data_IF_620143197246
#
_entry.id   IF_620143197246
#
_cell.length_a   1.000
_cell.length_b   1.000
_cell.length_c   1.000
_cell.angle_alpha   90.00
_cell.angle_beta   90.00
_cell.angle_gamma   90.00
#
_symmetry.space_group_name_H-M   'P 1'
#
loop_
_entity.id
_entity.type
_entity.pdbx_description
1 polymer ?
#
# COMPACT_ATOMS: atom_id res chain seq x y z
N UNK A 1 -5.15 15.36 -16.69
CA UNK A 1 -4.32 16.54 -15.76
C UNK A 1 -4.20 15.99 -14.68
N UNK A 2 -3.06 15.80 -13.61
CA UNK A 2 -3.45 16.27 -12.34
C UNK A 2 -3.46 17.26 -11.83
N UNK A 3 -3.74 16.98 -10.66
CA UNK A 3 -4.72 18.29 -9.81
C UNK A 3 -4.37 18.66 -8.55
N UNK A 4 -4.03 19.34 -7.42
CA UNK A 4 -4.58 19.57 -5.94
C UNK A 4 -5.20 21.02 -6.05
N UNK A 5 -5.88 20.16 -4.79
CA UNK A 5 -7.06 20.74 -4.27
C UNK A 5 -6.40 21.37 -2.50
N UNK A 6 -6.62 22.51 -2.52
CA UNK A 6 -6.26 23.13 -1.32
C UNK A 6 -7.04 24.11 -0.19
N UNK A 7 -7.68 24.02 0.77
CA UNK A 7 -8.71 24.18 1.40
C UNK A 7 -8.88 24.19 2.53
N UNK A 8 -9.16 24.96 3.94
CA UNK A 8 -9.37 25.02 4.93
C UNK A 8 -10.67 23.94 5.32
N UNK A 9 -11.06 23.46 6.15
CA UNK A 9 -11.96 22.88 6.96
C UNK A 9 -13.05 23.57 6.30
N UNK A 10 -14.63 22.74 6.02
CA UNK A 10 -15.81 23.60 5.13
C UNK A 10 -15.26 24.24 3.92
N UNK A 11 -14.38 24.56 3.28
CA UNK A 11 -14.17 25.08 1.88
C UNK A 11 -15.38 24.76 0.95
N UNK A 12 -15.59 23.52 0.91
CA UNK A 12 -15.96 22.93 -0.30
C UNK A 12 -15.38 22.37 -0.89
N UNK A 13 -13.93 21.58 -0.43
CA UNK A 13 -12.67 21.01 -0.83
C UNK A 13 -13.68 19.55 -1.53
N UNK A 14 -13.71 18.39 -0.92
CA UNK A 14 -14.63 17.35 -0.64
C UNK A 14 -15.80 17.46 -1.36
N UNK A 15 -16.87 18.36 -1.45
CA UNK A 15 -17.74 18.80 -2.84
C UNK A 15 -17.44 19.15 -3.81
N UNK A 16 -15.96 19.20 -4.32
CA UNK A 16 -15.45 19.78 -5.58
C UNK A 16 -14.78 18.30 -6.26
N UNK A 17 -14.48 17.68 -4.99
CA UNK A 17 -13.62 16.30 -5.47
C UNK A 17 -14.67 15.24 -5.60
N UNK A 18 -15.60 15.36 -5.22
CA UNK A 18 -16.80 14.55 -5.08
C UNK A 18 -17.65 14.77 -6.55
N UNK A 19 -17.76 16.13 -7.18
CA UNK A 19 -17.83 16.81 -8.14
C UNK A 19 -17.52 15.70 -9.53
N UNK A 20 -15.68 16.19 -9.34
CA UNK A 20 -14.80 15.37 -10.29
C UNK A 20 -14.90 13.42 -10.32
N UNK A 21 -15.43 13.03 -9.31
CA UNK A 21 -15.41 11.97 -9.57
C UNK A 21 -16.59 11.77 -10.08
N UNK A 22 -17.53 12.02 -10.10
CA UNK A 22 -18.82 11.89 -10.73
C UNK A 22 -19.09 12.07 -12.01
N UNK A 23 -18.20 13.52 -12.49
CA UNK A 23 -17.89 13.82 -13.92
C UNK A 23 -17.07 12.31 -14.63
N UNK A 24 -16.33 12.13 -13.69
CA UNK A 24 -15.24 10.75 -14.61
C UNK A 24 -15.85 9.58 -14.47
N UNK A 25 -17.11 9.39 -13.55
CA UNK A 25 -17.75 8.35 -13.66
C UNK A 25 -18.70 8.15 -15.15
N UNK A 26 -19.44 9.73 -15.16
CA UNK A 26 -20.28 9.79 -16.61
C UNK A 26 -19.76 9.55 -17.77
N UNK A 27 -18.37 9.87 -17.72
CA UNK A 27 -17.53 9.44 -18.79
C UNK A 27 -16.70 7.92 -19.01
N UNK A 28 -18.19 7.38 -18.23
CA UNK A 28 -17.45 5.45 -18.21
C UNK A 28 -16.22 5.34 -17.71
N UNK A 29 -15.69 6.56 -16.71
CA UNK A 29 -14.00 6.44 -15.74
C UNK A 29 -14.38 5.15 -14.79
N UNK A 30 -13.02 5.22 -14.23
CA UNK A 30 -12.84 4.03 -13.04
C UNK A 30 -11.75 5.35 -12.03
N UNK A 31 -12.61 5.26 -10.86
CA UNK A 31 -12.16 6.27 -9.75
C UNK A 31 -12.12 5.25 -8.63
N UNK A 32 -10.56 5.72 -7.98
CA UNK A 32 -10.67 5.35 -7.01
C UNK A 32 -10.33 6.86 -5.95
N UNK A 33 -10.97 6.36 -4.59
CA UNK A 33 -10.61 7.25 -3.45
C UNK A 33 -10.03 6.97 -2.23
N UNK A 34 -8.89 7.83 -1.75
CA UNK A 34 -8.83 7.39 -0.56
C UNK A 34 -8.84 8.37 0.51
N UNK A 35 -10.12 8.06 1.47
CA UNK A 35 -10.38 9.04 2.23
C UNK A 35 -10.28 8.83 3.71
N UNK A 36 -10.14 9.78 4.44
CA UNK A 36 -10.28 9.93 6.00
C UNK A 36 -11.30 10.68 6.18
N UNK A 37 -12.82 10.41 6.80
CA UNK A 37 -13.09 10.97 7.74
C UNK A 37 -14.87 10.83 6.36
N UNK A 38 -15.26 9.84 5.79
CA UNK A 38 -16.39 9.37 5.37
C UNK A 38 -17.02 10.12 3.99
N UNK A 39 -16.36 11.17 3.67
CA UNK A 39 -16.75 12.41 3.05
C UNK A 39 -17.14 11.95 1.23
N UNK A 40 -16.96 10.80 0.97
CA UNK A 40 -17.58 10.05 -0.05
C UNK A 40 -18.33 9.15 0.41
N UNK A 41 -19.12 8.86 1.19
CA UNK A 41 -20.26 7.41 1.32
C UNK A 41 -21.10 7.68 0.72
N UNK A 42 -21.72 9.26 0.52
CA UNK A 42 -23.01 9.43 0.25
C UNK A 42 -22.95 9.24 -1.49
N UNK A 43 -22.08 9.64 -1.84
CA UNK A 43 -21.44 9.71 -3.46
C UNK A 43 -21.89 7.63 -3.69
N UNK A 44 -20.58 7.14 -2.99
CA UNK A 44 -20.37 5.88 -3.33
C UNK A 44 -21.51 4.62 -2.92
N UNK A 45 -22.94 4.90 -2.11
CA UNK A 45 -23.87 4.48 -2.31
C UNK A 45 -24.77 4.79 -3.51
N UNK A 46 -24.79 6.54 -3.70
CA UNK A 46 -25.39 6.48 -5.10
C UNK A 46 -25.09 6.42 -6.27
N UNK A 47 -24.24 5.90 -6.48
CA UNK A 47 -23.34 5.67 -7.63
C UNK A 47 -23.18 3.87 -7.65
N UNK A 48 -23.94 3.02 -6.74
CA UNK A 48 -23.89 1.74 -6.54
C UNK A 48 -21.74 1.42 -6.44
N UNK A 49 -21.23 2.17 -5.89
CA UNK A 49 -19.93 1.80 -5.86
C UNK A 49 -19.57 0.93 -4.40
N UNK A 50 -18.27 0.74 -4.66
CA UNK A 50 -17.68 -0.11 -3.45
C UNK A 50 -16.84 0.71 -2.67
N UNK A 51 -17.77 0.45 -1.03
CA UNK A 51 -17.16 0.95 -0.13
C UNK A 51 -16.06 0.08 0.49
N UNK A 52 -14.98 0.45 1.02
CA UNK A 52 -14.05 -0.73 1.77
C UNK A 52 -13.58 0.41 3.30
N UNK A 53 -14.16 -0.45 3.98
CA UNK A 53 -13.67 -0.02 5.69
C UNK A 53 -12.64 -1.01 5.95
N UNK A 54 -11.73 -0.42 6.34
CA UNK A 54 -10.52 -0.88 6.70
C UNK A 54 -10.79 -1.13 7.89
N UNK A 55 -11.23 -2.21 8.76
CA UNK A 55 -11.43 -2.51 10.54
C UNK A 55 -11.34 -3.67 10.93
N UNK A 56 -10.78 -3.92 12.22
CA UNK A 56 -10.94 -5.02 13.56
C UNK A 56 -12.05 -5.85 13.21
N UNK A 57 -13.48 -5.02 12.84
CA UNK A 57 -14.72 -6.06 12.80
C UNK A 57 -14.99 -6.44 11.71
N UNK A 58 -15.43 -7.98 12.08
CA UNK A 58 -16.05 -8.49 10.47
C UNK A 58 -17.51 -7.45 9.71
N UNK A 59 -17.15 -8.07 8.80
CA UNK A 59 -18.08 -7.71 7.87
C UNK A 59 -19.51 -8.06 7.93
N UNK A 60 -20.74 -8.08 7.38
CA UNK A 60 -21.83 -8.42 7.78
C UNK A 60 -21.76 -9.96 7.31
N UNK A 61 -21.14 -10.46 6.30
CA UNK A 61 -20.76 -11.85 6.25
C UNK A 61 -19.90 -12.76 6.78
N UNK A 62 -19.17 -12.32 7.79
CA UNK A 62 -18.38 -12.75 8.96
C UNK A 62 -16.77 -12.86 8.53
N UNK A 63 -16.56 -12.28 7.53
CA UNK A 63 -15.02 -12.12 6.98
C UNK A 63 -14.42 -10.69 7.14
N UNK A 64 -13.19 -10.59 7.79
CA UNK A 64 -12.50 -9.47 7.88
C UNK A 64 -11.86 -9.19 6.59
N UNK A 65 -11.65 -8.03 6.37
CA UNK A 65 -10.82 -7.33 4.61
C UNK A 65 -9.46 -7.87 4.96
N UNK A 66 -9.25 -8.95 3.95
CA UNK A 66 -7.61 -9.47 3.95
C UNK A 66 -6.82 -8.34 2.68
N UNK A 67 -5.76 -8.26 3.06
CA UNK A 67 -4.84 -7.26 1.98
C UNK A 67 -3.52 -8.02 1.58
N UNK A 68 -3.85 -9.04 1.72
CA UNK A 68 -2.08 -9.92 1.61
C UNK A 68 -1.68 -9.64 0.18
N UNK A 69 -0.25 -9.38 0.14
CA UNK A 69 0.52 -8.77 -0.80
C UNK A 69 0.97 -9.88 -1.66
N UNK A 70 1.35 -11.17 -1.14
CA UNK A 70 1.78 -12.41 -1.77
C UNK A 70 0.37 -13.11 -2.23
N UNK A 71 -0.63 -13.17 -2.05
CA UNK A 71 -1.72 -13.56 -2.82
C UNK A 71 -2.31 -12.95 -3.94
N UNK A 72 -2.21 -11.81 -3.84
CA UNK A 72 -2.63 -10.72 -5.18
C UNK A 72 -1.42 -10.98 -6.24
N UNK A 73 -0.21 -11.49 -5.90
CA UNK A 73 0.73 -11.40 -7.24
C UNK A 73 0.56 -12.64 -8.04
N UNK A 74 0.10 -12.27 -9.48
CA UNK A 74 0.40 -13.90 -10.40
C UNK A 74 1.86 -14.37 -10.38
N UNK A 75 2.64 -13.48 -10.39
CA UNK A 75 4.12 -13.45 -11.45
C UNK A 75 4.98 -12.86 -10.41
N UNK A 76 5.63 -13.33 -9.04
CA UNK A 76 6.67 -12.76 -8.58
C UNK A 76 8.03 -11.98 -9.28
N UNK A 77 8.09 -12.32 -9.99
CA UNK A 77 9.13 -11.91 -10.77
C UNK A 77 8.94 -10.59 -11.41
N UNK A 78 7.88 -10.42 -11.82
CA UNK A 78 7.22 -9.45 -12.34
C UNK A 78 6.64 -8.70 -11.64
N UNK A 79 6.28 -8.81 -10.46
CA UNK A 79 5.90 -7.70 -9.66
C UNK A 79 6.56 -7.47 -7.69
N UNK A 80 7.96 -8.10 -8.26
CA UNK A 80 9.07 -8.10 -6.87
C UNK A 80 9.19 -6.80 -7.01
N UNK A 81 9.32 -5.42 -8.00
CA UNK A 81 9.41 -4.08 -7.79
C UNK A 81 8.43 -3.72 -6.77
N UNK A 82 7.30 -4.03 -6.44
CA UNK A 82 6.33 -3.95 -5.68
C UNK A 82 5.84 -4.19 -4.28
N UNK A 83 6.00 -5.89 -4.34
CA UNK A 83 5.94 -6.42 -3.02
C UNK A 83 7.24 -6.44 -2.30
N UNK A 84 8.44 -6.19 -2.74
CA UNK A 84 9.65 -6.23 -1.51
C UNK A 84 9.30 -5.04 -0.94
N UNK A 85 8.86 -3.51 -1.47
CA UNK A 85 9.14 -2.29 -0.85
C UNK A 85 8.27 -2.35 0.26
N UNK A 86 6.64 -3.07 -0.24
CA UNK A 86 5.56 -2.98 0.72
C UNK A 86 6.23 -3.97 1.93
N UNK A 87 6.57 -4.85 1.66
CA UNK A 87 7.25 -5.80 2.54
C UNK A 87 8.30 -5.49 3.63
N UNK A 88 9.43 -4.46 3.06
CA UNK A 88 9.85 -3.88 3.69
C UNK A 88 9.38 -2.46 4.50
N UNK A 89 8.41 -2.09 4.17
CA UNK A 89 7.75 -1.40 4.69
C UNK A 89 7.11 -1.81 6.19
N UNK A 90 6.54 -2.86 6.11
CA UNK A 90 6.65 -4.10 6.91
C UNK A 90 7.26 -4.22 8.03
N UNK A 91 8.31 -4.34 8.05
CA UNK A 91 9.07 -4.41 8.81
C UNK A 91 10.59 -3.51 9.41
N UNK A 92 9.95 -2.21 8.39
CA UNK A 92 10.39 -0.78 8.87
C UNK A 92 10.02 0.46 8.27
N UNK A 93 8.60 0.60 9.70
CA UNK A 93 8.25 1.64 9.31
C UNK A 93 8.71 3.44 8.86
N UNK A 94 10.14 3.05 9.58
CA UNK A 94 10.56 4.29 9.97
C UNK A 94 11.68 4.78 9.37
N UNK A 95 12.68 3.02 8.68
CA UNK A 95 13.90 3.61 8.76
C UNK A 95 13.99 2.51 7.12
N UNK A 96 15.01 2.95 6.15
CA UNK A 96 15.21 1.93 4.84
C UNK A 96 15.81 1.02 5.56
N UNK A 97 15.51 -0.63 5.02
CA UNK A 97 16.30 -1.24 5.13
C UNK A 97 17.53 -1.45 4.16
N UNK A 98 19.01 -1.60 4.19
CA UNK A 98 20.04 -1.96 3.96
C UNK A 98 19.94 -2.85 2.76
N UNK A 99 20.60 -2.45 1.72
CA UNK A 99 20.81 -3.29 0.37
C UNK A 99 20.69 -4.50 0.59
N UNK A 100 21.47 -5.09 1.96
CA UNK A 100 21.50 -6.68 1.77
C UNK A 100 20.17 -6.97 2.52
N UNK A 101 19.62 -6.44 3.70
CA UNK A 101 18.40 -6.62 4.19
C UNK A 101 17.23 -6.49 3.06
N UNK A 102 17.49 -6.28 1.96
CA UNK A 102 16.43 -6.07 0.65
C UNK A 102 16.65 -7.07 0.06
N UNK A 103 18.19 -7.58 -0.54
CA UNK A 103 18.41 -8.96 -1.02
C UNK A 103 17.75 -10.20 -0.22
N UNK A 104 18.27 -10.40 1.09
CA UNK A 104 17.46 -11.32 1.53
C UNK A 104 15.67 -11.61 1.90
N UNK A 105 14.97 -10.50 2.00
CA UNK A 105 14.04 -10.19 2.13
C UNK A 105 13.26 -10.40 0.39
N UNK A 106 14.08 -10.22 -0.45
CA UNK A 106 14.00 -10.82 -2.40
C UNK A 106 13.58 -12.21 -2.38
N UNK A 107 15.03 -12.82 -1.64
CA UNK A 107 14.99 -14.37 -2.16
C UNK A 107 14.21 -14.99 -1.05
N UNK A 108 13.84 -14.69 0.49
CA UNK A 108 13.00 -15.16 0.97
C UNK A 108 11.22 -15.29 0.41
N UNK A 109 11.11 -14.19 0.38
CA UNK A 109 10.15 -13.94 -0.37
C UNK A 109 9.19 -14.89 -1.74
N UNK A 110 10.57 -14.82 -2.86
CA UNK A 110 10.39 -15.87 -3.44
C UNK A 110 10.13 -17.22 -3.50
N UNK A 111 11.14 -17.65 -2.10
CA UNK A 111 11.40 -19.12 -1.74
C UNK A 111 9.76 -19.36 -1.24
N UNK A 112 9.08 -18.48 0.06
CA UNK A 112 7.95 -18.98 0.21
C UNK A 112 7.38 -18.86 -0.64
N UNK A 113 7.14 -17.91 -1.59
CA UNK A 113 5.83 -17.97 -3.18
C UNK A 113 5.77 -19.38 -3.81
N UNK A 114 7.12 -19.63 -4.38
CA UNK A 114 7.16 -20.65 -4.97
C UNK A 114 7.14 -22.24 -4.10
N UNK A 115 7.39 -22.59 -3.01
CA UNK A 115 6.80 -23.34 -2.34
C UNK A 115 5.31 -23.50 -1.89
N UNK A 116 4.82 -22.45 -2.05
CA UNK A 116 3.33 -22.18 -1.87
C UNK A 116 2.70 -22.65 -2.95
N UNK A 117 3.42 -21.92 -4.06
CA UNK A 117 2.54 -22.43 -5.39
C UNK A 117 2.74 -24.03 -5.64
N UNK A 118 3.99 -24.54 -5.46
CA UNK A 118 3.99 -25.77 -5.53
C UNK A 118 3.25 -26.89 -5.07
N UNK A 119 2.84 -26.31 -3.88
CA UNK A 119 1.82 -26.79 -2.67
C UNK A 119 0.48 -26.40 -2.96
N UNK A 120 -0.09 -25.99 -4.06
CA UNK A 120 -1.37 -25.10 -4.64
C UNK A 120 -2.30 -24.47 -2.92
N UNK A 121 -0.93 -23.81 -2.25
CA UNK A 121 -1.69 -23.01 -1.01
C UNK A 121 -1.18 -21.85 -1.18
N UNK A 122 -1.91 -20.47 -0.99
CA UNK A 122 -1.73 -19.12 -0.66
C UNK A 122 -0.58 -18.42 0.01
N UNK A 123 0.52 -18.10 -0.42
CA UNK A 123 1.69 -17.77 0.36
C UNK A 123 1.32 -16.69 1.38
N UNK A 124 2.01 -16.47 2.50
CA UNK A 124 1.24 -15.89 4.01
C UNK A 124 2.19 -14.97 4.21
N UNK A 125 2.42 -14.09 5.47
CA UNK A 125 3.25 -13.19 6.05
C UNK A 125 4.15 -14.34 7.00
N UNK A 126 3.09 -15.08 7.62
CA UNK A 126 3.34 -16.12 8.29
C UNK A 126 4.48 -17.13 7.59
N UNK A 127 4.43 -17.66 6.56
CA UNK A 127 5.06 -18.03 5.65
C UNK A 127 7.00 -17.64 5.62
N UNK A 128 6.27 -16.32 5.53
CA UNK A 128 7.66 -15.71 5.44
C UNK A 128 8.59 -15.57 6.81
N UNK A 129 7.53 -14.74 7.78
CA UNK A 129 8.09 -14.52 9.30
C UNK A 129 9.08 -15.81 9.81
N UNK A 130 8.05 -17.06 9.24
CA UNK A 130 8.69 -18.45 9.68
C UNK A 130 10.20 -18.77 9.25
N UNK A 131 10.11 -18.48 7.81
CA UNK A 131 11.52 -18.70 6.78
C UNK A 131 12.54 -17.81 7.46
N UNK A 132 12.15 -16.34 7.63
CA UNK A 132 13.51 -15.87 8.09
C UNK A 132 13.92 -16.00 9.36
N UNK A 133 13.02 -16.28 10.22
CA UNK A 133 13.29 -16.73 11.80
C UNK A 133 14.51 -18.04 11.87
N UNK A 134 13.98 -18.46 11.17
CA UNK A 134 14.46 -20.05 10.85
C UNK A 134 15.67 -20.04 10.35
N UNK A 135 16.09 -19.42 9.41
CA UNK A 135 17.79 -19.03 9.14
C UNK A 135 18.00 -17.92 10.03
N UNK A 136 17.88 -17.37 10.64
CA UNK A 136 17.80 -16.88 11.69
C UNK A 136 18.35 -17.45 13.50
N UNK A 137 17.99 -18.85 13.26
CA UNK A 137 18.00 -19.46 14.02
C UNK A 137 17.67 -19.18 15.99
N UNK A 138 16.04 -18.91 15.54
CA UNK A 138 15.12 -18.54 16.45
C UNK A 138 14.58 -19.76 16.60
N UNK A 139 15.20 -21.04 17.14
CA UNK A 139 14.75 -22.67 18.18
C UNK A 139 12.95 -22.94 17.96
N UNK A 140 12.83 -22.95 16.97
CA UNK A 140 11.51 -22.69 16.65
C UNK A 140 11.00 -24.15 15.28
N UNK A 141 10.70 -25.04 15.96
CA UNK A 141 10.24 -26.42 14.96
C UNK A 141 9.76 -25.79 13.04
N UNK A 142 11.15 -25.99 12.74
CA UNK A 142 10.83 -25.49 10.85
C UNK A 142 9.75 -26.78 10.28
N UNK A 143 8.66 -26.58 9.75
CA UNK A 143 7.88 -27.23 9.15
C UNK A 143 9.30 -28.69 8.10
N UNK A 144 10.11 -27.93 7.78
CA UNK A 144 11.71 -28.32 6.87
C UNK A 144 12.97 -29.14 7.67
N UNK A 145 13.27 -29.03 8.84
CA UNK A 145 14.02 -29.26 9.75
C UNK A 145 13.82 -31.18 9.56
N UNK A 146 13.16 -31.60 8.96
CA UNK A 146 12.96 -33.24 8.08
C UNK A 146 12.85 -33.51 6.78
N UNK A 147 12.80 -32.41 5.81
CA UNK A 147 12.96 -32.32 4.82
C UNK A 147 14.55 -32.63 3.84
N UNK A 148 14.23 -34.06 3.62
CA UNK A 148 15.66 -34.45 2.75
C UNK A 148 16.17 -33.84 1.95
N UNK A 149 15.78 -33.04 1.11
CA UNK A 149 15.36 -32.11 0.26
C UNK A 149 17.08 -30.92 0.54
N UNK A 150 15.44 -30.03 1.48
CA UNK A 150 16.58 -28.84 2.60
C UNK A 150 18.02 -29.21 3.00
N UNK A 151 18.00 -30.41 3.45
CA UNK A 151 19.12 -31.21 3.89
C UNK A 151 20.51 -30.98 2.82
N UNK A 152 19.65 -32.07 1.74
CA UNK A 152 20.45 -32.11 0.52
C UNK A 152 20.89 -30.79 0.11
N UNK A 153 20.30 -29.59 -0.19
CA UNK A 153 20.46 -28.33 -0.55
C UNK A 153 21.33 -27.54 0.22
N UNK A 154 20.74 -27.49 1.53
CA UNK A 154 22.00 -26.52 2.80
C UNK A 154 23.17 -27.37 2.57
N UNK A 155 23.68 -28.50 2.32
CA UNK A 155 24.66 -29.59 2.54
C UNK A 155 25.28 -29.25 1.05
N UNK A 156 24.96 -28.82 0.33
CA UNK A 156 25.38 -28.76 -1.21
C UNK A 156 25.70 -26.67 -1.41
N UNK A 157 25.41 -26.02 -0.31
CA UNK A 157 26.16 -24.40 -0.21
C UNK A 157 27.50 -24.53 0.71
N UNK A 158 28.09 -23.83 0.09
CA UNK A 158 29.43 -23.59 0.73
C UNK A 158 29.34 -22.50 2.02
N UNK A 159 30.39 -22.61 2.64
CA UNK A 159 30.04 -22.56 4.42
C UNK A 159 29.70 -21.20 4.05
N UNK A 160 30.34 -19.96 3.36
CA UNK A 160 29.96 -18.51 3.15
C UNK A 160 28.21 -18.56 2.76
N UNK A 161 27.44 -18.86 1.68
CA UNK A 161 26.25 -18.87 1.33
C UNK A 161 25.98 -19.44 3.03
N UNK A 162 26.05 -20.65 3.34
CA UNK A 162 25.75 -21.02 4.66
C UNK A 162 25.44 -19.97 5.99
N UNK A 163 26.73 -19.15 5.83
CA UNK A 163 26.89 -18.14 6.79
C UNK A 163 25.85 -16.68 6.73
N UNK A 164 25.74 -16.74 5.22
CA UNK A 164 24.46 -15.68 4.71
C UNK A 164 23.38 -16.67 5.17
N UNK A 165 23.09 -17.39 5.14
CA UNK A 165 21.50 -17.68 5.63
C UNK A 165 21.19 -17.84 6.95
N UNK A 166 22.49 -17.80 8.09
CA UNK A 166 22.65 -17.77 9.15
C UNK A 166 22.85 -16.35 10.14
N UNK A 167 22.41 -15.35 9.07
CA UNK A 167 22.64 -14.09 9.42
C UNK A 167 21.64 -13.64 10.61
N UNK A 168 21.75 -13.28 11.86
CA UNK A 168 21.32 -12.67 12.90
C UNK A 168 19.97 -11.37 12.34
N UNK A 169 20.91 -10.15 11.46
CA UNK A 169 19.41 -9.58 10.61
C UNK A 169 18.21 -10.10 9.94
N UNK A 170 18.55 -11.57 9.61
CA UNK A 170 17.32 -12.23 9.34
C UNK A 170 16.23 -12.48 10.57
N UNK A 171 16.62 -12.79 11.71
CA UNK A 171 15.94 -12.79 12.91
C UNK A 171 15.26 -11.39 13.20
N UNK A 172 16.02 -10.31 12.86
CA UNK A 172 15.39 -8.93 13.21
C UNK A 172 14.48 -9.02 12.17
N UNK A 173 14.62 -9.53 11.37
CA UNK A 173 13.24 -8.89 10.00
C UNK A 173 12.34 -9.62 10.32
N UNK A 174 12.35 -11.24 10.69
CA UNK A 174 11.52 -11.76 11.27
C UNK A 174 10.46 -11.75 12.42
N UNK A 175 11.27 -10.73 13.22
CA UNK A 175 10.88 -10.19 14.56
C UNK A 175 9.60 -9.24 14.41
N UNK A 176 10.50 -7.93 13.16
CA UNK A 176 9.42 -7.20 12.88
C UNK A 176 8.53 -7.57 11.96
N UNK A 177 8.60 -8.28 11.46
CA UNK A 177 7.27 -8.85 10.52
C UNK A 177 6.25 -9.56 11.32
N UNK A 178 6.68 -10.08 13.07
CA UNK A 178 5.72 -10.74 13.61
C UNK A 178 4.06 -10.11 13.48
N UNK A 179 3.93 -8.56 14.28
CA UNK A 179 2.75 -7.95 13.92
C UNK A 179 1.65 -8.38 12.95
N UNK A 180 2.03 -8.91 11.75
CA UNK A 180 1.24 -9.09 10.66
C UNK A 180 1.25 -10.18 10.49
N UNK A 181 2.15 -11.48 11.24
CA UNK A 181 1.51 -12.74 11.22
C UNK A 181 0.85 -13.51 12.11
N UNK A 182 0.60 -14.54 11.96
CA UNK A 182 -0.47 -15.66 12.48
C UNK A 182 -0.14 -15.60 14.35
N UNK A 183 -1.08 -14.83 15.02
CA UNK A 183 -1.16 -13.97 16.34
C UNK A 183 -0.81 -12.97 16.37
N UNK A 184 -0.57 -12.23 14.97
CA UNK A 184 0.31 -10.41 15.55
C UNK A 184 -0.83 -9.64 15.27
N UNK A 185 -1.11 -8.49 16.19
CA UNK A 185 -1.84 -7.29 16.05
C UNK A 185 -2.51 -7.28 14.74
N UNK A 186 -1.88 -7.14 13.48
CA UNK A 186 -2.28 -7.10 12.13
C UNK A 186 -2.56 -8.53 11.57
N UNK A 187 -2.40 -9.47 11.89
CA UNK A 187 -2.67 -10.88 11.11
C UNK A 187 -3.81 -10.69 10.27
N UNK A 188 -5.26 -10.31 10.89
CA UNK A 188 -6.21 -10.37 9.71
C UNK A 188 -6.50 -9.98 8.75
N UNK A 189 -5.47 -8.84 8.68
CA UNK A 189 -5.67 -8.04 7.56
C UNK A 189 -4.33 -9.02 6.27
N UNK A 190 -3.70 -9.23 7.29
CA UNK A 190 -2.37 -9.53 6.07
C UNK A 190 -2.08 -11.27 6.00
N UNK A 191 -2.59 -12.01 6.83
CA UNK A 191 -1.94 -13.35 7.05
C UNK A 191 -3.12 -13.89 6.73
N UNK A 192 -3.65 -14.59 5.40
CA UNK A 192 -4.82 -14.53 4.63
C UNK A 192 -4.51 -14.72 3.08
N UNK A 193 -5.80 -15.23 2.23
CA UNK A 193 -6.12 -14.82 1.11
C UNK A 193 -6.86 -13.43 0.89
N UNK A 194 -6.52 -12.99 -0.20
CA UNK A 194 -6.67 -11.56 0.15
C UNK A 194 -8.27 -11.54 -0.77
N UNK A 195 -9.15 -10.56 -0.13
CA UNK A 195 -10.65 -10.53 -0.24
C UNK A 195 -11.07 -9.74 -0.93
N UNK A 196 -10.55 -8.82 -0.85
CA UNK A 196 -11.00 -7.53 -1.18
C UNK A 196 -10.66 -7.80 -3.36
N UNK A 197 -12.16 -7.01 -3.69
CA UNK A 197 -12.36 -7.21 -4.71
C UNK A 197 -12.06 -5.26 -5.03
N UNK A 198 -11.42 -5.30 -6.30
CA UNK A 198 -11.28 -3.66 -7.26
C UNK A 198 -12.09 -3.59 -8.53
N UNK A 199 -12.95 -4.35 -8.74
CA UNK A 199 -13.56 -4.54 -10.32
C UNK A 199 -14.31 -3.27 -10.69
N UNK A 200 -15.06 -2.64 -9.43
CA UNK A 200 -16.38 -1.36 -9.35
C UNK A 200 -15.62 -0.47 -10.31
N UNK A 201 -16.46 0.22 -10.56
CA UNK A 201 -16.45 1.38 -11.41
C UNK A 201 -15.96 2.65 -10.32
N UNK A 202 -16.50 2.81 -9.08
CA UNK A 202 -15.94 3.82 -8.07
C UNK A 202 -15.88 2.62 -6.81
N UNK A 203 -14.52 2.70 -6.47
CA UNK A 203 -14.04 2.21 -4.99
C UNK A 203 -13.59 3.85 -4.01
N UNK A 204 -14.11 3.47 -3.35
CA UNK A 204 -13.37 4.35 -1.64
C UNK A 204 -13.07 3.30 -0.65
N UNK A 205 -11.95 3.57 -0.32
CA UNK A 205 -10.69 3.46 1.12
C UNK A 205 -11.13 4.01 1.99
N UNK A 206 -11.74 4.12 2.82
CA UNK A 206 -12.37 4.59 4.30
C UNK A 206 -10.85 4.13 5.36
N UNK A 207 -9.96 5.27 5.55
CA UNK A 207 -9.08 4.81 6.52
C UNK A 207 -8.73 5.53 8.21
N UNK A 208 -10.34 6.27 7.99
CA UNK A 208 -10.47 6.61 9.41
C UNK A 208 -10.29 6.03 10.71
N UNK A 209 -10.37 4.48 10.43
CA UNK A 209 -10.03 3.22 12.01
C UNK A 209 -9.28 3.27 12.21
N UNK A 210 -7.99 3.34 10.75
CA UNK A 210 -6.34 3.41 11.06
C UNK A 210 -5.32 4.34 11.88
N UNK A 211 -6.34 5.38 11.63
CA UNK A 211 -5.91 6.86 11.97
C UNK A 211 -5.14 7.08 13.16
N UNK A 212 -5.38 5.88 14.28
CA UNK A 212 -4.53 5.90 15.09
C UNK A 212 -3.51 5.01 15.42
N UNK A 213 -3.51 4.04 14.25
CA UNK A 213 -2.65 2.78 13.83
C UNK A 213 -1.60 3.23 12.95
N UNK A 214 -1.11 4.44 12.85
CA UNK A 214 -0.06 4.87 11.68
C UNK A 214 1.05 4.53 10.62
N UNK A 215 1.25 3.08 11.87
CA UNK A 215 2.42 2.36 11.14
C UNK A 215 1.48 1.57 10.03
N UNK A 216 0.39 1.16 10.53
CA UNK A 216 -0.49 0.04 9.88
C UNK A 216 -0.62 0.91 8.55
N UNK A 217 -1.64 2.22 9.00
CA UNK A 217 -2.25 3.04 7.91
C UNK A 217 -1.16 3.01 6.66
N UNK A 218 0.35 3.58 6.86
CA UNK A 218 1.49 3.64 5.76
C UNK A 218 0.96 2.43 5.30
N UNK A 219 1.56 1.58 5.28
CA UNK A 219 1.38 0.04 5.18
C UNK A 219 0.38 -0.74 4.23
N UNK A 220 -1.59 -0.33 4.72
CA UNK A 220 -2.08 -0.21 4.00
C UNK A 220 -2.42 0.46 2.81
N UNK A 221 -2.03 1.91 2.93
CA UNK A 221 -2.05 3.00 1.61
C UNK A 221 -1.19 2.62 1.06
N UNK A 222 0.14 2.40 1.19
CA UNK A 222 1.59 1.33 0.00
C UNK A 222 0.67 0.50 -0.59
N UNK A 223 -0.06 -0.48 -0.39
CA UNK A 223 -0.63 -1.72 -0.79
C UNK A 223 -1.88 -1.07 -1.85
N UNK A 224 -2.57 -0.80 -0.85
CA UNK A 224 -3.72 0.25 -2.03
C UNK A 224 -3.20 1.28 -2.95
N UNK A 225 -2.32 1.81 -2.90
CA UNK A 225 -1.36 2.46 -4.21
C UNK A 225 -1.29 1.34 -5.03
N UNK A 226 -0.49 0.51 -4.94
CA UNK A 226 -0.20 -1.01 -5.76
C UNK A 226 -1.20 -1.33 -6.25
N UNK A 227 -2.30 -1.65 -5.71
CA UNK A 227 -3.26 -2.43 -6.62
C UNK A 227 -3.78 -1.13 -7.51
N UNK A 228 -4.21 0.01 -7.03
CA UNK A 228 -4.77 1.13 -8.04
C UNK A 228 -3.85 0.75 -9.04
N UNK A 229 -2.58 1.36 -9.14
CA UNK A 229 -1.40 0.80 -10.04
C UNK A 229 -1.67 -0.05 -11.20
N UNK A 230 -1.65 -1.35 -10.35
CA UNK A 230 -2.42 -2.80 -10.96
C UNK A 230 -3.17 -2.62 -12.21
N UNK A 231 -4.16 -2.03 -11.03
CA UNK A 231 -5.59 -1.81 -11.78
C UNK A 231 -5.71 -0.52 -13.18
N UNK A 232 -5.32 -0.17 -12.48
CA UNK A 232 -4.62 1.23 -14.13
C UNK A 232 -4.07 0.75 -15.33
N UNK A 233 -3.36 0.10 -14.90
CA UNK A 233 -2.38 -0.81 -15.96
C UNK A 233 -3.28 -2.23 -16.89
N UNK A 234 -3.96 -2.71 -16.02
CA UNK A 234 -4.66 -3.91 -16.23
C UNK A 234 -5.96 -3.16 -17.34
N UNK A 235 -6.75 -2.35 -16.71
CA UNK A 235 -7.75 -1.45 -17.44
C UNK A 235 -7.45 -0.48 -19.20
N UNK A 236 -8.89 -0.42 -19.62
CA UNK A 236 -8.64 -0.42 -21.07
C UNK A 236 -8.11 0.80 -20.72
N UNK A 237 -7.10 0.96 -22.04
CA UNK A 237 -5.76 2.18 -22.19
C UNK A 237 -6.71 3.70 -22.41
N UNK A 238 -7.99 3.96 -22.90
CA UNK A 238 -8.55 5.09 -23.25
C UNK A 238 -9.66 5.10 -22.20
N UNK A 239 -9.84 4.06 -21.51
CA UNK A 239 -10.68 4.85 -20.18
C UNK A 239 -10.82 5.27 -18.86
N UNK A 240 -10.75 6.71 -19.10
CA UNK A 240 -10.45 7.74 -17.93
C UNK A 240 -10.44 6.95 -16.87
N UNK A 241 -9.67 7.55 -16.06
CA UNK A 241 -8.78 6.83 -14.58
C UNK A 241 -8.68 8.34 -13.59
N UNK A 242 -9.64 8.02 -12.16
CA UNK A 242 -9.11 9.05 -11.38
C UNK A 242 -8.66 8.77 -9.84
N UNK A 243 -7.49 9.04 -9.44
CA UNK A 243 -7.20 8.55 -7.98
C UNK A 243 -7.24 9.91 -7.45
N UNK A 244 -8.07 9.87 -6.17
CA UNK A 244 -8.26 10.94 -5.73
C UNK A 244 -7.32 10.77 -4.20
N UNK A 245 -7.20 11.19 -3.57
CA UNK A 245 -6.48 11.04 -2.05
C UNK A 245 -6.66 12.33 -1.20
N UNK A 246 -7.41 12.35 -0.12
CA UNK A 246 -8.71 13.58 0.33
C UNK A 246 -7.36 12.98 1.75
N UNK A 247 -7.24 14.87 2.88
CA UNK A 247 -6.91 14.80 3.41
C UNK A 247 -5.11 14.25 3.27
N UNK A 248 -4.40 13.94 2.18
CA UNK A 248 -3.21 13.21 2.07
C UNK A 248 -1.86 13.89 2.73
N UNK A 249 -2.34 15.00 3.01
CA UNK A 249 -0.85 15.32 3.78
C UNK A 249 0.00 14.56 4.87
N UNK A 250 -0.64 14.02 5.72
CA UNK A 250 -0.17 12.84 6.96
C UNK A 250 0.52 11.80 5.67
N UNK A 251 -0.14 11.37 5.03
CA UNK A 251 0.31 10.71 4.04
C UNK A 251 1.20 10.46 3.04
N UNK A 252 1.39 11.62 2.59
CA UNK A 252 2.30 12.01 1.86
C UNK A 252 4.04 12.25 2.46
N UNK A 253 3.96 12.49 3.57
CA UNK A 253 5.50 13.11 4.59
C UNK A 253 5.91 11.74 4.95
N UNK A 254 5.29 10.73 5.59
CA UNK A 254 6.02 9.21 5.33
C UNK A 254 6.70 8.15 4.68
N UNK A 255 7.78 7.61 5.18
CA UNK A 255 7.95 6.42 4.71
C UNK A 255 7.93 5.98 3.05
N UNK A 256 7.77 4.98 2.78
CA UNK A 256 7.87 4.28 1.14
C UNK A 256 6.50 4.62 0.33
N UNK A 257 5.68 5.12 1.37
CA UNK A 257 3.99 5.88 0.42
C UNK A 257 4.65 6.98 -0.32
N UNK A 258 5.12 7.92 -0.11
CA UNK A 258 5.24 9.07 -0.47
C UNK A 258 6.47 8.75 -1.48
N UNK A 259 6.67 7.47 -2.22
CA UNK A 259 7.16 6.90 -3.47
C UNK A 259 6.87 7.19 -4.31
N UNK A 260 5.45 6.41 -4.06
CA UNK A 260 4.34 6.00 -4.57
C UNK A 260 3.50 6.81 -5.01
N UNK A 261 3.48 7.63 -4.21
CA UNK A 261 2.28 8.83 -4.99
C UNK A 261 3.25 9.94 -5.76
N UNK A 262 4.68 9.88 -5.58
CA UNK A 262 5.61 10.64 -6.80
C UNK A 262 5.23 10.16 -7.75
N UNK A 263 5.75 8.25 -7.97
CA UNK A 263 5.39 8.00 -9.10
C UNK A 263 4.04 7.71 -9.83
N UNK A 264 3.30 7.78 -8.87
CA UNK A 264 1.51 7.71 -9.40
C UNK A 264 1.23 8.86 -9.91
N UNK A 265 1.59 10.30 -10.10
CA UNK A 265 1.56 11.82 -10.56
C UNK A 265 2.21 11.45 -11.51
N UNK A 266 3.51 11.01 -12.24
CA UNK A 266 4.59 10.84 -12.82
C UNK A 266 4.13 9.85 -13.99
N UNK A 267 3.37 8.82 -13.49
CA UNK A 267 2.84 7.70 -14.29
C UNK A 267 1.48 7.73 -15.00
N UNK A 268 0.65 8.47 -13.86
CA UNK A 268 -0.76 8.61 -14.50
C UNK A 268 -1.24 8.88 -15.83
N UNK A 269 -0.73 9.93 -16.03
CA UNK A 269 -0.83 10.44 -17.61
C UNK A 269 -0.68 9.06 -18.71
N UNK A 270 0.11 8.32 -18.37
CA UNK A 270 0.82 7.53 -19.72
C UNK A 270 -0.37 6.30 -19.98
N UNK A 271 -1.17 6.32 -18.76
CA UNK A 271 -2.37 5.34 -18.71
C UNK A 271 -3.49 6.33 -18.75
N UNK A 272 -3.82 6.96 -19.30
CA UNK A 272 -5.08 8.24 -19.17
C UNK A 272 -5.72 8.21 -17.87
N UNK A 273 -4.78 8.07 -17.04
CA UNK A 273 -5.16 8.59 -15.52
C UNK A 273 -4.90 9.87 -14.89
N UNK A 274 -5.23 10.58 -13.89
CA UNK A 274 -5.34 11.34 -13.38
C UNK A 274 -4.76 11.49 -11.66
N UNK A 275 -3.93 11.99 -11.12
CA UNK A 275 -3.99 12.13 -9.40
C UNK A 275 -4.70 13.32 -8.56
N UNK A 276 -5.35 13.93 -8.36
CA UNK A 276 -5.81 14.46 -7.50
C UNK A 276 -5.70 14.40 -6.07
N UNK A 277 -5.13 15.04 -5.25
CA UNK A 277 -4.53 15.70 -3.57
C UNK A 277 -5.67 16.24 -3.03
N UNK A 278 -5.99 16.36 -2.11
CA UNK A 278 -6.72 17.65 -1.24
C UNK A 278 -5.90 17.51 0.30
N UNK A 279 -5.27 18.72 0.66
CA UNK A 279 -5.32 19.48 1.62
C UNK A 279 -5.57 20.51 2.06
N UNK A 280 -5.09 20.72 3.48
CA UNK A 280 -5.74 21.73 4.27
C UNK A 280 -5.01 22.84 4.09
N UNK A 281 -4.10 23.03 3.44
CA UNK A 281 -3.08 24.26 3.56
C UNK A 281 -2.39 24.08 2.48
N UNK A 282 -1.77 25.09 1.98
CA UNK A 282 -0.70 25.14 0.70
C UNK A 282 0.42 24.63 1.09
N UNK A 283 0.88 25.21 2.71
CA UNK A 283 2.12 24.86 3.33
C UNK A 283 2.55 23.25 3.49
N UNK A 284 1.04 22.46 3.50
CA UNK A 284 1.42 20.95 2.89
C UNK A 284 2.54 20.05 2.12
N UNK A 285 2.64 21.08 0.68
CA UNK A 285 2.81 20.90 -0.87
C UNK A 285 4.55 20.75 -0.49
N UNK A 286 5.28 21.39 0.91
CA UNK A 286 6.61 21.68 0.89
C UNK A 286 6.99 20.91 1.98
N UNK A 287 6.22 20.09 2.62
CA UNK A 287 6.49 18.67 3.93
C UNK A 287 7.12 17.68 3.75
N UNK A 288 7.33 17.54 2.54
CA UNK A 288 8.09 16.38 1.94
C UNK A 288 8.50 16.18 0.47
N UNK A 289 9.34 15.49 -0.19
CA UNK A 289 9.46 15.38 -1.64
C UNK A 289 8.31 14.90 -2.71
N UNK A 290 7.69 13.92 -1.96
CA UNK A 290 6.60 13.80 -2.61
C UNK A 290 5.48 14.49 -3.01
N UNK A 291 4.94 15.28 -1.72
CA UNK A 291 4.46 16.83 -1.53
C UNK A 291 4.61 17.62 -2.85
N UNK A 292 5.90 17.51 -3.05
CA UNK A 292 6.76 18.87 -3.82
C UNK A 292 6.30 18.52 -5.17
N UNK A 293 6.77 16.83 -5.47
CA UNK A 293 6.38 16.32 -6.72
C UNK A 293 5.02 16.09 -7.09
N UNK A 294 3.93 16.25 -6.34
CA UNK A 294 2.76 16.34 -6.48
C UNK A 294 2.03 17.74 -7.28
N UNK A 295 3.17 18.66 -6.38
CA UNK A 295 2.62 20.32 -6.23
C UNK A 295 3.60 20.46 -8.05
N UNK A 296 4.30 19.96 -8.16
CA UNK A 296 5.09 20.53 -9.75
C UNK A 296 4.58 19.14 -10.67
N UNK A 297 4.19 18.54 -10.20
CA UNK A 297 3.26 17.55 -11.38
C UNK A 297 1.76 17.89 -11.84
N UNK A 298 0.87 18.61 -10.68
CA UNK A 298 -0.19 19.46 -11.16
C UNK A 298 -0.25 20.27 -11.98
N UNK A 299 -1.01 19.78 -12.79
CA UNK A 299 -1.85 20.67 -13.84
C UNK A 299 -2.58 21.92 -13.36
N UNK A 300 -3.62 21.17 -12.81
CA UNK A 300 -4.09 22.21 -11.69
C UNK A 300 -4.32 22.05 -10.45
N UNK A 301 -3.81 23.73 -10.31
CA UNK A 301 -3.89 23.91 -8.53
C UNK A 301 -5.58 24.75 -8.01
N UNK A 302 -6.08 24.08 -7.40
CA UNK A 302 -7.84 24.82 -6.75
C UNK A 302 -7.07 25.12 -5.70
N UNK A 303 -6.98 26.36 -5.30
CA UNK A 303 -7.45 27.14 -4.20
C UNK A 303 -8.46 27.45 -4.04
N UNK A 304 -8.84 27.08 -2.45
CA UNK A 304 -10.23 27.33 -2.12
C UNK A 304 -10.08 28.04 -0.41
N UNK A 305 -11.14 28.82 -0.52
CA UNK A 305 -11.42 29.48 1.06
C UNK A 305 -9.90 28.76 2.38
N UNK A 306 -9.21 30.04 1.95
CA UNK A 306 -7.65 29.62 3.43
C UNK A 306 -8.52 30.55 4.57
N UNK A 307 -7.87 29.79 5.91
CA UNK A 307 -7.65 30.47 6.78
C UNK A 307 -6.81 31.78 6.62
N UNK A 308 -6.69 33.11 7.54
CA UNK A 308 -6.05 34.17 7.23
C UNK A 308 -4.74 33.87 7.87
N UNK A 309 -4.79 33.28 8.28
CA UNK A 309 -3.18 32.55 9.09
C UNK A 309 -2.50 31.80 8.52
N UNK A 310 -3.23 30.92 7.21
CA UNK A 310 -2.13 30.12 6.01
C UNK A 310 -2.07 30.95 5.15
N UNK A 311 -2.87 32.46 4.61
CA UNK A 311 -1.82 33.03 3.75
C UNK A 311 -1.11 33.53 3.86
N UNK A 312 -0.58 33.85 4.75
CA UNK A 312 0.52 34.30 5.00
C UNK A 312 1.94 33.44 4.94
N UNK A 313 1.73 32.02 4.39
CA UNK A 313 2.10 31.27 4.25
C UNK A 313 2.36 31.47 2.72
N UNK A 314 1.36 31.94 2.24
CA UNK A 314 1.56 31.47 0.57
C UNK A 314 2.56 33.03 -0.31
N UNK A 315 2.27 33.99 1.28
CA UNK A 315 3.23 34.89 0.41
C UNK A 315 4.99 35.02 0.50
N UNK A 316 5.50 33.46 1.04
CA UNK A 316 6.84 33.03 1.18
C UNK A 316 7.06 32.26 0.15
#
# INVERSE_FOLDING_TARGET
YNGIVTGSSGSGKSVMLNSLALGTLCSNGRVWVIDIGRSYEKLCHCVNGQWIELSDTPRPDGKIDCLNPLSVTKNIEADMDLVLPLIAQMASSNEQLDDLMLSHLQIHIRHIWYEAKALNKVPTITDLTRSLLHNGRLGGAHPRLNDPEWEAYYASLTTEEQKTLDDPRLVDLGVKLMPYAQGGAYASFFDGEANIDFDNHFIVLELEQLNTKKSLQAVVLMLLMYLIDVEMRRGERFQPKLVIIDEAWDLMVRGHSSKFIEAGYRRARKLNGAFFTGTQGPGDYWKSSAAKAALDNADCKFIMKLKESVLSECEK
#
